data_IF_559068186148
#
_entry.id   IF_559068186148
#
_cell.length_a   1.000
_cell.length_b   1.000
_cell.length_c   1.000
_cell.angle_alpha   90.00
_cell.angle_beta   90.00
_cell.angle_gamma   90.00
#
_symmetry.space_group_name_H-M   'P 1'
#
loop_
_entity.id
_entity.type
_entity.pdbx_description
1 polymer ?
#
# COMPACT_ATOMS: atom_id res chain seq x y z
N UNK A 1 -22.14 0.84 -20.39
CA UNK A 1 -21.11 0.73 -21.34
C UNK A 1 -19.63 1.19 -21.07
N UNK A 2 -18.78 0.33 -20.03
CA UNK A 2 -17.49 0.78 -19.91
C UNK A 2 -16.30 0.62 -20.97
N UNK A 3 -15.71 1.47 -21.54
CA UNK A 3 -14.80 1.79 -22.83
C UNK A 3 -13.35 1.95 -22.16
N UNK A 4 -12.50 0.87 -22.76
CA UNK A 4 -11.04 1.41 -22.18
C UNK A 4 -10.65 2.29 -23.82
N UNK A 5 -10.28 3.64 -23.48
CA UNK A 5 -10.18 4.66 -24.10
C UNK A 5 -8.37 4.21 -24.97
N UNK A 6 -7.23 3.94 -24.25
CA UNK A 6 -6.26 3.48 -24.43
C UNK A 6 -5.21 3.51 -23.35
N UNK A 7 -3.77 3.40 -23.89
CA UNK A 7 -3.05 3.73 -23.00
C UNK A 7 -3.08 4.95 -21.98
N UNK A 8 -2.58 5.58 -20.93
CA UNK A 8 -2.49 6.93 -20.43
C UNK A 8 -0.83 6.93 -19.79
N UNK A 9 -0.67 8.10 -20.44
CA UNK A 9 0.99 8.30 -20.69
C UNK A 9 0.65 10.07 -19.88
N UNK A 10 -0.43 10.63 -19.32
CA UNK A 10 -0.27 12.01 -18.97
C UNK A 10 0.80 13.20 -20.02
N UNK A 11 -0.16 12.69 -21.42
CA UNK A 11 0.20 13.49 -22.37
C UNK A 11 1.93 13.52 -22.60
N UNK A 12 2.29 11.82 -22.54
CA UNK A 12 3.86 11.93 -23.08
C UNK A 12 5.02 12.42 -22.06
N UNK A 13 4.31 12.75 -21.02
CA UNK A 13 5.04 12.93 -19.94
C UNK A 13 5.88 11.88 -19.37
N UNK A 14 5.16 10.48 -18.72
CA UNK A 14 5.32 9.09 -18.87
C UNK A 14 5.42 8.51 -19.62
N UNK A 15 7.28 8.04 -19.84
CA UNK A 15 7.18 6.95 -20.94
C UNK A 15 7.88 5.56 -19.91
N UNK A 16 7.56 5.34 -18.96
CA UNK A 16 8.65 4.81 -17.62
C UNK A 16 7.11 3.70 -17.07
N UNK A 17 7.80 2.87 -16.75
CA UNK A 17 6.51 2.53 -15.54
C UNK A 17 6.59 3.12 -14.45
N UNK A 18 5.05 2.64 -13.84
CA UNK A 18 4.74 3.36 -12.41
C UNK A 18 3.93 2.45 -11.76
N UNK A 19 4.46 2.32 -10.30
CA UNK A 19 3.65 1.11 -9.74
C UNK A 19 2.36 1.68 -9.19
N UNK A 20 1.80 -0.02 -9.15
CA UNK A 20 0.05 0.36 -9.15
C UNK A 20 -0.20 1.42 -7.71
N UNK A 21 0.56 1.30 -6.78
CA UNK A 21 0.25 2.24 -5.47
C UNK A 21 0.53 3.75 -5.59
N UNK A 22 -0.13 4.27 -6.34
CA UNK A 22 -0.46 6.06 -6.19
C UNK A 22 -0.62 6.39 -4.82
N UNK A 23 -0.09 7.24 -4.17
CA UNK A 23 -0.21 7.85 -2.84
C UNK A 23 -1.03 9.67 -3.48
N UNK A 24 -2.31 9.78 -2.79
CA UNK A 24 -2.65 11.34 -3.02
C UNK A 24 -2.64 12.19 -1.61
N UNK A 25 -2.15 13.17 -1.90
CA UNK A 25 -2.65 14.57 -0.51
C UNK A 25 -3.58 14.87 -0.83
N UNK A 26 -4.25 14.50 0.03
CA UNK A 26 -5.79 15.16 0.43
C UNK A 26 -5.46 16.54 0.82
N UNK A 27 -4.85 17.35 1.13
CA UNK A 27 -5.24 19.00 1.36
C UNK A 27 -4.44 19.31 -0.29
N UNK A 28 -3.22 18.84 -1.04
CA UNK A 28 -3.04 19.72 -2.44
C UNK A 28 -3.59 19.12 -3.58
N UNK A 29 -4.30 17.82 -3.71
CA UNK A 29 -4.45 17.42 -4.34
C UNK A 29 -3.52 16.15 -5.65
N UNK A 30 -1.97 16.89 -5.16
CA UNK A 30 -0.99 15.84 -5.64
C UNK A 30 -0.88 14.47 -5.49
N UNK A 31 -0.44 13.96 -6.89
CA UNK A 31 -0.40 12.55 -6.73
C UNK A 31 1.05 12.05 -6.40
N UNK A 32 1.61 11.45 -5.93
CA UNK A 32 3.14 11.00 -5.47
C UNK A 32 3.03 9.67 -6.32
N UNK A 33 3.88 9.24 -6.82
CA UNK A 33 4.49 7.64 -7.33
C UNK A 33 5.93 7.42 -7.27
N UNK A 34 5.70 6.16 -8.19
CA UNK A 34 7.62 5.93 -8.00
C UNK A 34 7.12 4.68 -9.35
N UNK A 35 8.53 4.88 -9.87
CA UNK A 35 8.91 4.13 -10.94
C UNK A 35 10.06 3.36 -10.84
N UNK A 36 9.93 1.45 -11.07
CA UNK A 36 11.37 1.10 -11.15
C UNK A 36 11.51 0.34 -12.02
N UNK A 37 12.81 0.45 -12.83
CA UNK A 37 13.11 -0.65 -14.11
C UNK A 37 14.36 -1.67 -13.39
N UNK A 38 14.39 -2.80 -13.91
CA UNK A 38 14.41 -3.86 -13.94
C UNK A 38 16.02 -4.44 -14.47
N UNK A 39 15.89 -3.26 -15.41
CA UNK A 39 17.40 -3.38 -17.25
C UNK A 39 18.08 -2.65 -16.75
N UNK A 40 17.56 -1.11 -16.53
CA UNK A 40 18.50 -0.10 -17.17
C UNK A 40 18.59 0.99 -15.64
N UNK A 41 19.46 1.90 -15.68
CA UNK A 41 19.54 2.65 -14.51
C UNK A 41 19.31 3.87 -14.77
N UNK A 42 18.87 4.72 -13.72
CA UNK A 42 18.83 4.39 -12.63
C UNK A 42 17.17 3.66 -12.54
N UNK A 43 17.23 2.70 -11.25
CA UNK A 43 16.51 1.56 -11.20
C UNK A 43 15.23 1.76 -10.55
N UNK A 44 15.43 2.90 -9.63
CA UNK A 44 13.86 4.00 -8.69
C UNK A 44 14.14 5.17 -9.43
N UNK A 45 13.05 5.38 -9.52
CA UNK A 45 12.49 7.07 -9.65
C UNK A 45 11.21 7.73 -8.77
N UNK A 46 11.60 8.81 -8.21
CA UNK A 46 10.25 9.57 -7.65
C UNK A 46 9.74 10.52 -8.57
N UNK A 47 8.78 10.90 -8.39
CA UNK A 47 7.62 12.26 -8.99
C UNK A 47 6.32 11.97 -8.39
N UNK A 48 6.12 13.51 -8.81
CA UNK A 48 4.91 13.87 -8.47
C UNK A 48 3.84 14.42 -9.24
N UNK A 49 2.47 14.77 -9.50
CA UNK A 49 2.08 14.92 -10.46
C UNK A 49 0.69 16.13 -9.95
N UNK A 50 0.75 17.26 -10.40
CA UNK A 50 -0.05 18.30 -10.10
C UNK A 50 -1.34 18.04 -10.37
N UNK A 51 -2.61 18.25 -9.57
CA UNK A 51 -4.14 18.64 -10.34
C UNK A 51 -4.11 18.55 -11.45
N UNK A 52 -3.58 19.91 -12.23
CA UNK A 52 -3.38 19.31 -13.96
C UNK A 52 -2.89 18.97 -14.31
N UNK A 53 -2.07 17.87 -13.87
CA UNK A 53 -1.63 16.75 -14.37
C UNK A 53 -0.01 16.89 -15.70
N UNK A 54 0.47 17.52 -14.77
CA UNK A 54 2.06 18.29 -14.82
C UNK A 54 2.73 17.29 -13.97
N UNK A 55 3.53 16.46 -14.43
CA UNK A 55 4.41 15.88 -13.56
C UNK A 55 5.43 16.72 -13.64
N UNK A 56 6.00 16.16 -12.50
CA UNK A 56 7.37 16.96 -12.03
C UNK A 56 8.68 16.08 -12.70
N UNK A 57 10.13 17.09 -12.36
CA UNK A 57 10.87 16.24 -12.79
C UNK A 57 10.77 14.69 -11.66
N UNK A 58 12.24 14.16 -12.27
CA UNK A 58 12.23 12.80 -11.40
C UNK A 58 13.31 12.82 -10.80
N UNK A 59 12.70 12.37 -9.67
CA UNK A 59 13.72 12.29 -8.62
C UNK A 59 14.55 11.12 -8.50
N UNK A 60 16.23 10.61 -9.04
CA UNK A 60 16.90 9.48 -9.23
C UNK A 60 16.64 9.19 -7.31
N UNK A 61 16.30 7.72 -7.28
CA UNK A 61 16.72 7.40 -6.32
C UNK A 61 17.30 5.76 -5.58
N UNK A 62 18.97 6.36 -5.13
CA UNK A 62 20.05 5.47 -5.44
C UNK A 62 19.57 4.19 -4.67
N UNK A 63 19.84 3.12 -5.61
CA UNK A 63 19.85 1.83 -4.83
C UNK A 63 21.18 1.05 -4.36
N UNK A 64 21.57 -0.06 -3.62
CA UNK A 64 22.86 0.18 -3.11
C UNK A 64 23.65 -0.70 -3.82
N UNK A 65 22.66 -1.94 -4.17
CA UNK A 65 23.06 -2.80 -5.42
C UNK A 65 22.60 -3.64 -6.76
N UNK A 66 21.36 -3.62 -6.40
CA UNK A 66 20.02 -4.54 -7.34
C UNK A 66 19.03 -3.80 -7.64
N UNK A 67 17.99 -4.29 -8.42
CA UNK A 67 16.93 -4.09 -9.19
C UNK A 67 16.25 -4.29 -7.50
N UNK A 68 15.46 -4.16 -7.49
CA UNK A 68 14.47 -4.31 -6.02
C UNK A 68 13.04 -4.22 -6.42
N UNK A 69 12.26 -5.24 -6.32
CA UNK A 69 10.58 -5.30 -6.46
C UNK A 69 9.96 -3.78 -5.62
N UNK A 70 9.29 -2.75 -6.28
CA UNK A 70 8.48 -1.96 -5.35
C UNK A 70 7.27 -2.24 -5.85
N UNK A 71 6.65 -2.61 -4.81
CA UNK A 71 5.47 -2.98 -4.77
C UNK A 71 4.58 -1.43 -4.17
N UNK A 72 5.03 -1.11 -3.38
CA UNK A 72 4.32 0.16 -2.68
C UNK A 72 5.27 1.23 -1.75
N UNK A 73 4.74 2.12 -1.02
CA UNK A 73 5.57 3.12 -0.80
C UNK A 73 4.87 4.05 0.54
N UNK A 74 5.05 5.00 1.15
CA UNK A 74 4.05 5.52 1.74
C UNK A 74 4.43 6.65 1.33
N UNK A 75 3.38 8.02 1.78
CA UNK A 75 3.66 9.32 2.13
C UNK A 75 3.31 10.14 3.83
N UNK A 76 3.95 10.41 3.90
CA UNK A 76 3.14 11.19 5.35
C UNK A 76 2.97 12.98 5.02
N UNK A 77 3.29 13.76 5.73
CA UNK A 77 2.74 15.15 5.97
C UNK A 77 3.86 16.12 5.18
N UNK A 78 4.91 15.56 5.38
CA UNK A 78 6.56 15.96 4.96
C UNK A 78 7.76 15.32 4.46
N UNK A 79 7.16 13.60 4.31
CA UNK A 79 8.19 12.95 4.02
C UNK A 79 7.53 11.26 3.22
N UNK A 80 8.16 11.73 2.45
CA UNK A 80 8.17 9.96 1.32
C UNK A 80 8.67 8.70 2.40
N UNK A 81 8.44 7.59 2.62
CA UNK A 81 9.28 6.49 3.14
C UNK A 81 8.86 5.13 1.75
N UNK A 82 9.56 4.60 1.32
CA UNK A 82 9.69 4.05 0.55
C UNK A 82 10.79 2.27 1.45
N UNK A 83 10.20 1.32 1.27
CA UNK A 83 10.69 0.28 1.73
C UNK A 83 11.59 -0.36 0.65
N UNK A 84 12.80 -0.73 1.00
CA UNK A 84 13.70 -1.41 0.54
C UNK A 84 13.48 -2.98 1.14
N UNK A 85 12.81 -3.98 -0.03
CA UNK A 85 12.54 -5.09 0.14
C UNK A 85 13.79 -5.95 -0.50
N UNK A 86 13.60 -7.29 0.28
CA UNK A 86 14.36 -8.63 0.00
C UNK A 86 14.34 -9.32 -1.33
N UNK A 87 12.74 -8.90 -1.96
CA UNK A 87 12.53 -9.69 -2.84
C UNK A 87 12.90 -8.63 -4.47
N UNK A 88 14.15 -9.41 -4.97
CA UNK A 88 14.51 -8.62 -6.30
C UNK A 88 15.27 -9.54 -7.36
N UNK A 89 15.40 -8.69 -8.69
CA UNK A 89 15.53 -9.07 -10.00
C UNK A 89 16.84 -9.50 -10.16
N UNK A 90 16.72 -10.82 -10.66
CA UNK A 90 18.31 -11.72 -11.02
C UNK A 90 17.82 -12.17 -12.54
N UNK A 91 18.19 -11.27 -13.34
CA UNK A 91 17.60 -11.88 -15.04
C UNK A 91 18.64 -12.88 -15.06
N UNK A 92 19.45 -12.88 -14.91
CA UNK A 92 20.42 -13.80 -15.36
C UNK A 92 19.89 -15.47 -14.92
N UNK A 93 19.11 -15.46 -14.26
CA UNK A 93 18.15 -16.77 -13.65
C UNK A 93 17.70 -16.88 -14.55
N UNK A 94 16.92 -16.35 -15.88
CA UNK A 94 15.65 -16.81 -16.68
C UNK A 94 16.79 -17.08 -18.23
N UNK A 95 18.14 -16.87 -18.21
CA UNK A 95 19.24 -17.76 -18.87
C UNK A 95 18.94 -19.31 -18.34
N UNK A 96 18.83 -19.47 -17.39
CA UNK A 96 19.07 -20.99 -16.63
C UNK A 96 17.35 -21.67 -16.55
N UNK A 97 16.56 -20.78 -17.31
CA UNK A 97 14.99 -21.27 -17.15
C UNK A 97 14.87 -21.33 -15.50
N UNK A 98 15.47 -20.49 -14.86
CA UNK A 98 14.80 -20.26 -13.59
C UNK A 98 13.96 -18.89 -13.53
N UNK A 99 13.26 -19.17 -12.29
CA UNK A 99 12.42 -17.36 -12.07
C UNK A 99 13.35 -16.52 -11.73
N UNK A 100 13.00 -15.32 -12.25
CA UNK A 100 13.99 -13.81 -12.02
C UNK A 100 13.47 -13.24 -10.86
N UNK A 101 12.77 -14.00 -10.22
CA UNK A 101 12.21 -12.79 -8.79
C UNK A 101 12.49 -13.76 -7.86
N UNK A 102 13.57 -13.35 -6.91
CA UNK A 102 14.00 -13.85 -5.95
C UNK A 102 14.48 -13.60 -4.63
N UNK A 103 13.63 -13.95 -3.60
CA UNK A 103 14.04 -13.27 -2.24
C UNK A 103 15.74 -13.45 -1.75
N UNK A 104 16.51 -12.91 -1.32
CA UNK A 104 17.66 -12.35 -1.10
C UNK A 104 17.76 -12.43 0.55
N UNK A 105 17.73 -13.48 1.17
CA UNK A 105 17.70 -13.12 2.72
C UNK A 105 18.80 -12.24 2.88
N UNK A 106 20.19 -11.72 2.41
CA UNK A 106 21.06 -11.52 2.64
C UNK A 106 20.96 -9.75 2.62
N UNK A 107 19.73 -8.97 1.54
CA UNK A 107 19.28 -8.05 1.52
C UNK A 107 18.54 -7.62 2.86
N UNK A 108 19.38 -6.51 3.42
CA UNK A 108 18.81 -5.59 4.74
C UNK A 108 17.15 -5.09 4.31
N UNK A 109 16.28 -5.15 5.40
CA UNK A 109 14.93 -4.19 5.04
C UNK A 109 15.75 -2.90 5.25
N UNK A 110 15.79 -1.80 4.48
CA UNK A 110 15.88 -0.44 4.90
C UNK A 110 14.58 0.36 4.41
N UNK A 111 14.61 1.20 5.08
CA UNK A 111 13.63 1.90 5.01
C UNK A 111 14.34 3.50 4.04
N UNK A 112 13.93 4.30 2.79
CA UNK A 112 14.80 5.32 2.37
C UNK A 112 13.41 6.69 3.17
N UNK A 113 14.39 7.57 3.27
CA UNK A 113 13.62 8.51 3.98
C UNK A 113 13.70 9.88 3.53
N UNK A 114 12.99 10.59 2.80
CA UNK A 114 13.13 11.92 2.56
C UNK A 114 12.06 13.38 2.48
N UNK A 115 12.09 14.07 2.07
CA UNK A 115 11.04 15.59 2.12
C UNK A 115 10.34 14.77 0.87
N UNK A 116 8.97 15.34 0.61
CA UNK A 116 8.15 15.08 -0.56
C UNK A 116 8.47 16.10 -1.24
N UNK A 117 8.55 17.35 -1.45
CA UNK A 117 9.38 17.65 -2.36
C UNK A 117 11.05 17.82 -2.63
N UNK A 118 11.67 17.13 -2.92
CA UNK A 118 12.89 17.66 -3.10
C UNK A 118 12.84 17.22 -4.51
N UNK A 119 14.54 17.41 -5.12
CA UNK A 119 15.05 18.03 -6.29
C UNK A 119 15.64 16.76 -6.60
N UNK A 120 16.68 16.55 -5.26
CA UNK A 120 17.51 15.20 -5.31
C UNK A 120 17.75 14.64 -4.44
N UNK A 121 18.40 13.35 -4.84
CA UNK A 121 18.63 12.28 -3.34
C UNK A 121 19.64 12.12 -2.15
N UNK A 122 20.09 13.68 -2.56
CA UNK A 122 21.15 14.19 -1.09
C UNK A 122 20.51 13.83 0.46
N UNK A 123 19.49 14.43 0.48
CA UNK A 123 18.85 14.67 1.42
C UNK A 123 18.43 13.11 2.08
N UNK A 124 18.34 11.98 1.63
CA UNK A 124 18.11 10.79 1.81
C UNK A 124 18.50 9.95 2.64
N UNK A 125 17.67 9.63 3.74
CA UNK A 125 18.21 8.78 5.34
C UNK A 125 17.44 7.40 4.75
N UNK A 126 18.45 6.26 5.26
CA UNK A 126 18.72 5.08 5.55
C UNK A 126 18.45 4.67 7.10
N UNK A 127 17.27 3.92 6.97
CA UNK A 127 16.98 3.53 8.73
C UNK A 127 16.95 1.83 8.52
N UNK A 128 17.82 1.00 8.75
CA UNK A 128 17.43 -0.18 8.90
C UNK A 128 16.37 -0.30 9.65
N UNK A 129 15.58 -1.74 9.45
CA UNK A 129 14.59 -2.75 9.65
C UNK A 129 15.08 -3.73 9.78
N UNK A 130 14.82 -4.20 10.71
CA UNK A 130 15.48 -5.82 11.53
C UNK A 130 13.83 -6.68 11.30
N UNK A 131 13.98 -7.76 11.04
CA UNK A 131 13.30 -8.87 10.83
C UNK A 131 11.95 -8.78 10.68
N UNK A 132 11.78 -7.79 9.32
CA UNK A 132 10.44 -7.02 8.91
C UNK A 132 10.58 -7.47 7.31
N UNK A 133 9.14 -7.75 6.60
CA UNK A 133 8.65 -8.12 5.20
C UNK A 133 7.32 -6.65 5.07
N UNK A 134 7.41 -6.25 4.28
CA UNK A 134 6.05 -5.01 3.91
C UNK A 134 5.91 -5.16 2.23
N UNK A 135 4.87 -5.93 1.95
CA UNK A 135 4.11 -6.15 0.57
C UNK A 135 3.49 -4.87 0.27
N UNK A 136 2.42 -4.35 1.33
CA UNK A 136 1.63 -2.93 1.11
C UNK A 136 1.87 -2.26 2.19
N UNK A 137 1.83 -1.05 2.16
CA UNK A 137 2.01 -0.32 3.13
C UNK A 137 0.67 0.36 3.67
N UNK A 138 -0.39 0.35 4.91
CA UNK A 138 -1.53 0.66 4.80
C UNK A 138 -1.80 2.33 4.86
N UNK A 139 -0.71 3.08 5.84
CA UNK A 139 -0.72 4.56 6.22
C UNK A 139 0.52 4.31 6.83
N UNK A 140 0.53 6.36 6.53
CA UNK A 140 2.34 6.52 7.38
C UNK A 140 1.76 8.30 7.82
N UNK A 141 2.19 8.45 9.36
CA UNK A 141 2.27 9.63 10.15
C UNK A 141 3.35 10.19 10.37
N UNK A 142 3.26 11.60 10.66
CA UNK A 142 4.96 12.32 11.40
C UNK A 142 4.23 12.55 12.96
N UNK A 143 5.12 12.47 14.06
CA UNK A 143 5.07 12.63 15.19
C UNK A 143 6.29 13.63 16.38
N UNK A 144 5.88 14.75 16.32
CA UNK A 144 6.79 15.89 17.12
C UNK A 144 7.25 15.43 18.25
N UNK A 145 7.15 14.03 19.11
CA UNK A 145 7.51 13.98 20.50
C UNK A 145 7.62 12.67 20.07
N UNK A 146 7.99 12.06 20.56
CA UNK A 146 8.52 10.08 21.10
C UNK A 146 7.46 9.44 21.65
N UNK A 147 6.29 8.88 21.17
CA UNK A 147 5.51 7.77 22.02
C UNK A 147 4.05 7.78 20.56
N UNK A 148 4.25 7.57 19.69
CA UNK A 148 3.08 6.76 18.77
C UNK A 148 3.48 6.57 17.57
N UNK A 149 3.12 6.29 16.49
CA UNK A 149 3.29 5.38 15.52
C UNK A 149 2.96 5.05 13.87
N UNK A 150 3.44 4.95 12.84
CA UNK A 150 3.15 4.17 11.64
C UNK A 150 2.30 2.71 12.22
N UNK A 151 1.11 2.57 11.95
CA UNK A 151 0.19 1.57 11.98
C UNK A 151 -0.27 0.69 10.80
N UNK A 152 0.72 -0.45 10.07
CA UNK A 152 0.36 -1.37 9.03
C UNK A 152 -0.52 -2.54 9.78
N UNK A 153 -1.32 -3.00 9.05
CA UNK A 153 -2.32 -4.17 9.60
C UNK A 153 -2.00 -5.58 9.29
N UNK A 154 -1.12 -5.38 10.52
CA UNK A 154 -0.80 -6.63 11.13
C UNK A 154 0.59 -6.14 12.03
N UNK A 155 1.81 -5.50 11.63
CA UNK A 155 2.35 -5.20 12.26
C UNK A 155 2.99 -3.45 12.23
N UNK A 156 3.37 -2.76 13.43
CA UNK A 156 3.67 -1.59 13.62
C UNK A 156 5.29 -1.45 13.58
N UNK A 157 5.43 -0.11 12.45
CA UNK A 157 6.93 0.13 12.34
C UNK A 157 7.52 1.29 12.78
N UNK A 158 8.17 2.00 13.53
CA UNK A 158 8.82 2.91 14.60
C UNK A 158 10.28 3.40 13.67
N UNK A 159 9.92 4.52 13.15
CA UNK A 159 11.27 4.92 12.34
C UNK A 159 11.91 6.28 12.62
N UNK A 160 13.02 5.94 13.68
CA UNK A 160 13.55 7.18 14.65
C UNK A 160 14.69 8.55 13.59
N UNK A 161 13.93 9.10 12.95
CA UNK A 161 14.44 9.78 11.69
C UNK A 161 16.19 10.54 12.92
N UNK A 162 15.97 11.30 13.99
CA UNK A 162 17.26 11.66 14.65
C UNK A 162 18.05 10.38 14.70
N UNK A 163 18.05 9.38 15.17
CA UNK A 163 19.10 8.04 16.04
C UNK A 163 19.32 6.55 14.51
N UNK A 164 18.34 7.14 13.67
CA UNK A 164 18.24 6.38 13.14
C UNK A 164 18.30 4.50 12.95
N UNK A 165 17.44 4.41 14.87
CA UNK A 165 17.08 3.32 14.58
C UNK A 165 15.23 3.03 14.26
N UNK A 166 15.38 1.97 14.09
CA UNK A 166 13.65 1.23 14.43
C UNK A 166 13.76 0.27 14.89
N UNK A 167 12.07 0.29 14.84
CA UNK A 167 11.33 -0.85 15.92
C UNK A 167 10.42 -1.59 15.11
N UNK A 168 9.59 -3.36 15.44
CA UNK A 168 8.67 -3.29 14.76
C UNK A 168 8.10 -4.25 15.48
N UNK A 169 6.80 -4.22 16.26
CA UNK A 169 5.81 -5.22 16.47
C UNK A 169 4.19 -5.46 16.63
N UNK A 170 4.05 -6.49 16.22
CA UNK A 170 2.63 -7.16 15.88
C UNK A 170 1.97 -6.47 16.72
N UNK A 171 0.89 -6.05 15.99
CA UNK A 171 -0.56 -4.91 15.94
C UNK A 171 -1.94 -6.30 16.59
N UNK A 172 -1.22 -7.56 15.97
CA UNK A 172 -2.56 -8.22 15.95
C UNK A 172 -1.67 -9.67 16.88
N UNK A 173 -1.82 -10.61 17.89
CA UNK A 173 -1.48 -11.64 18.73
C UNK A 173 -1.80 -13.02 17.91
N UNK A 174 -2.62 -12.77 17.45
CA UNK A 174 -3.20 -14.59 16.27
C UNK A 174 -3.02 -14.16 15.10
N UNK A 175 -1.80 -14.47 14.12
CA UNK A 175 -2.01 -14.93 13.25
C UNK A 175 -2.76 -16.13 12.99
N UNK A 176 -3.96 -15.89 12.43
CA UNK A 176 -4.97 -17.20 11.35
C UNK A 176 -4.20 -17.22 10.48
N UNK A 177 -4.12 -18.95 9.85
CA UNK A 177 -2.82 -19.08 8.97
C UNK A 177 -3.68 -18.29 7.48
N UNK A 178 -2.84 -18.04 6.93
CA UNK A 178 -2.79 -17.15 5.38
C UNK A 178 -3.25 -17.82 4.80
N UNK A 179 -4.64 -18.07 4.40
CA UNK A 179 -5.45 -18.46 3.49
C UNK A 179 -5.52 -17.58 2.53
N UNK A 180 -5.37 -18.05 0.98
CA UNK A 180 -5.43 -17.34 -0.19
C UNK A 180 -7.12 -16.78 0.19
N UNK A 181 -7.77 -17.18 0.48
CA UNK A 181 -9.39 -16.30 0.59
C UNK A 181 -9.59 -15.67 1.90
N UNK A 182 -10.15 -14.41 1.78
CA UNK A 182 -10.63 -13.46 2.80
C UNK A 182 -11.59 -13.94 3.16
N UNK A 183 -11.70 -14.67 4.35
CA UNK A 183 -13.03 -15.01 5.36
C UNK A 183 -13.89 -13.91 6.34
N UNK A 184 -13.14 -12.26 5.77
CA UNK A 184 -13.71 -11.30 6.21
C UNK A 184 -13.22 -10.34 6.19
N UNK A 185 -13.49 -8.81 7.49
CA UNK A 185 -12.37 -7.60 7.40
C UNK A 185 -12.71 -7.19 8.83
N UNK A 186 -11.48 -6.86 9.19
CA UNK A 186 -11.37 -5.99 10.85
C UNK A 186 -11.17 -4.51 10.29
N UNK A 187 -12.13 -3.79 11.69
CA UNK A 187 -11.64 -2.80 12.09
C UNK A 187 -10.85 -2.54 12.78
N UNK A 188 -9.46 -1.92 13.24
CA UNK A 188 -8.41 -1.68 13.93
C UNK A 188 -8.44 -0.42 14.53
N UNK A 189 -8.52 -0.18 16.22
CA UNK A 189 -8.55 0.81 16.41
C UNK A 189 -7.07 0.89 16.78
N UNK A 190 -6.43 2.38 15.98
CA UNK A 190 -5.06 2.20 16.04
C UNK A 190 -4.48 2.35 17.23
N UNK A 191 -4.87 3.17 18.10
CA UNK A 191 -3.96 3.65 19.45
C UNK A 191 -4.26 2.68 20.39
N UNK A 192 -5.48 2.21 20.78
CA UNK A 192 -5.76 1.24 21.78
C UNK A 192 -5.40 0.00 21.56
N UNK A 193 -5.24 -0.90 19.90
CA UNK A 193 -5.11 -1.87 18.95
C UNK A 193 -6.26 -2.93 19.70
N UNK A 194 -7.52 -1.86 19.68
CA UNK A 194 -9.00 -2.82 19.97
C UNK A 194 -9.54 -3.50 18.40
N UNK A 195 -9.59 -4.60 18.22
CA UNK A 195 -9.96 -5.18 16.87
C UNK A 195 -11.54 -5.24 16.98
N UNK A 196 -12.46 -5.24 15.78
CA UNK A 196 -13.77 -5.40 15.39
C UNK A 196 -13.62 -6.25 14.55
N UNK A 197 -14.17 -7.41 14.32
CA UNK A 197 -14.06 -8.06 12.94
C UNK A 197 -15.48 -8.64 12.67
N UNK A 198 -15.75 -8.45 11.02
CA UNK A 198 -16.80 -8.64 10.21
C UNK A 198 -16.56 -9.79 9.74
N UNK A 199 -17.04 -10.92 9.78
CA UNK A 199 -16.90 -11.92 9.12
C UNK A 199 -17.69 -12.62 8.52
N UNK A 200 -17.70 -13.07 7.08
CA UNK A 200 -18.66 -13.05 5.89
C UNK A 200 -19.44 -14.66 6.47
N UNK A 201 -18.83 -15.63 6.72
CA UNK A 201 -19.05 -16.97 7.05
C UNK A 201 -19.74 -17.96 6.02
N UNK A 202 -20.01 -19.28 6.10
CA UNK A 202 -20.44 -19.75 5.64
C UNK A 202 -19.59 -20.46 4.19
N UNK A 203 -18.58 -20.46 4.03
CA UNK A 203 -18.08 -20.75 2.66
C UNK A 203 -17.91 -19.51 1.85
N UNK A 204 -18.47 -18.29 2.53
CA UNK A 204 -18.45 -16.62 1.75
C UNK A 204 -16.54 -16.32 1.97
N UNK A 205 -16.33 -15.66 0.88
CA UNK A 205 -15.03 -15.02 0.75
C UNK A 205 -15.26 -13.78 -0.10
N UNK A 206 -14.26 -12.61 0.77
CA UNK A 206 -14.81 -11.30 -0.25
C UNK A 206 -13.23 -10.92 -0.29
N UNK A 207 -13.29 -9.53 -1.02
CA UNK A 207 -12.23 -8.74 -1.34
C UNK A 207 -11.86 -7.79 -0.64
N UNK A 208 -10.53 -6.81 -0.99
CA UNK A 208 -10.33 -5.56 -0.40
C UNK A 208 -11.68 -4.59 -0.17
N UNK A 209 -11.95 -4.74 0.98
CA UNK A 209 -12.94 -3.53 1.58
C UNK A 209 -12.20 -2.43 1.01
N UNK A 210 -13.52 -1.54 0.28
CA UNK A 210 -13.57 -0.32 0.17
C UNK A 210 -14.03 0.95 1.31
N UNK A 211 -13.24 1.64 1.76
CA UNK A 211 -14.10 2.49 2.91
C UNK A 211 -14.37 3.99 1.89
N UNK A 212 -15.64 3.97 2.35
CA UNK A 212 -16.28 5.49 1.61
C UNK A 212 -17.48 6.08 2.80
N UNK A 213 -16.82 7.51 2.19
CA UNK A 213 -17.61 8.27 3.25
C UNK A 213 -18.68 8.72 2.70
N UNK A 214 -20.28 8.99 3.96
CA UNK A 214 -20.94 8.97 3.73
C UNK A 214 -21.68 10.38 3.59
N UNK A 215 -20.98 11.37 3.52
CA UNK A 215 -21.29 12.48 2.48
C UNK A 215 -19.49 13.54 2.09
N UNK A 216 -19.55 14.01 0.92
CA UNK A 216 -18.52 14.48 0.33
C UNK A 216 -17.75 15.52 1.63
N UNK A 217 -18.91 16.08 2.46
CA UNK A 217 -18.36 17.41 3.30
C UNK A 217 -17.63 16.92 4.38
N UNK A 218 -17.63 15.94 4.84
CA UNK A 218 -17.28 15.17 6.08
C UNK A 218 -15.75 15.19 6.08
N UNK A 219 -15.58 15.77 7.02
CA UNK A 219 -13.82 16.30 7.56
C UNK A 219 -12.92 15.16 8.06
N UNK A 220 -13.69 15.24 8.80
CA UNK A 220 -13.67 13.74 10.10
C UNK A 220 -14.48 12.99 10.92
N UNK A 221 -14.25 11.56 10.98
CA UNK A 221 -14.96 10.73 11.55
C UNK A 221 -15.11 9.57 10.49
N UNK A 222 -15.72 8.44 12.00
CA UNK A 222 -16.26 7.28 11.31
C UNK A 222 -17.75 6.90 10.48
N UNK A 223 -18.16 7.73 10.27
CA UNK A 223 -19.30 8.16 9.99
C UNK A 223 -19.67 7.56 8.12
N UNK A 224 -19.09 6.45 8.02
CA UNK A 224 -18.52 5.95 7.03
C UNK A 224 -19.65 5.04 6.38
N UNK A 225 -19.27 3.95 5.01
CA UNK A 225 -19.32 2.48 4.87
C UNK A 225 -18.01 2.16 4.26
N UNK A 226 -18.22 0.78 4.46
CA UNK A 226 -17.31 -0.45 4.09
C UNK A 226 -17.90 -1.34 3.36
N UNK A 227 -17.37 -1.26 1.93
CA UNK A 227 -17.97 -1.76 0.94
C UNK A 227 -17.27 -3.28 0.40
N UNK A 228 -17.52 -4.10 0.62
CA UNK A 228 -17.01 -5.74 -0.01
C UNK A 228 -17.79 -6.32 -1.14
N UNK A 229 -17.22 -6.25 -1.89
CA UNK A 229 -17.57 -7.62 -3.02
C UNK A 229 -17.40 -9.07 -2.12
N UNK A 230 -18.44 -9.86 -2.24
CA UNK A 230 -18.38 -11.20 -1.45
C UNK A 230 -18.85 -12.32 -2.20
N UNK A 231 -18.17 -13.32 -2.65
CA UNK A 231 -18.92 -14.44 -3.26
C UNK A 231 -18.72 -15.55 -2.15
N UNK A 232 -20.18 -16.47 -2.41
CA UNK A 232 -20.65 -17.17 -1.62
C UNK A 232 -20.04 -18.65 -2.61
N UNK A 233 -19.40 -19.12 -2.17
CA UNK A 233 -18.89 -20.45 -2.85
C UNK A 233 -20.35 -21.27 -2.90
N UNK A 234 -20.92 -21.72 -2.32
CA UNK A 234 -21.62 -23.15 -2.05
C UNK A 234 -22.76 -22.94 -2.75
N UNK A 235 -23.28 -21.30 -2.73
CA UNK A 235 -24.15 -20.45 -4.08
C UNK A 235 -23.76 -20.39 -5.61
N UNK A 236 -22.10 -20.27 -5.27
CA UNK A 236 -21.85 -19.35 -6.41
C UNK A 236 -22.27 -18.27 -7.34
N UNK A 237 -22.79 -17.48 -6.10
CA UNK A 237 -23.13 -16.05 -6.26
C UNK A 237 -22.36 -14.87 -5.84
N UNK A 238 -22.90 -13.57 -5.86
CA UNK A 238 -21.55 -12.56 -5.49
C UNK A 238 -22.48 -11.61 -4.68
N UNK A 239 -22.02 -10.73 -3.78
CA UNK A 239 -22.65 -9.88 -3.38
C UNK A 239 -22.11 -9.24 -3.17
N UNK A 240 -22.44 -7.54 -2.71
CA UNK A 240 -22.09 -6.45 -2.11
C UNK A 240 -22.39 -6.17 -1.00
N UNK A 241 -21.52 -6.24 -0.15
CA UNK A 241 -22.02 -6.34 1.93
C UNK A 241 -21.96 -4.50 1.75
N UNK A 242 -22.69 -4.00 2.33
CA UNK A 242 -22.79 -2.57 3.15
C UNK A 242 -22.73 -2.10 3.82
N UNK A 243 -21.58 -2.43 5.15
CA UNK A 243 -21.27 -2.51 6.44
C UNK A 243 -20.99 -0.81 6.94
N UNK A 244 -21.96 -0.56 7.83
CA UNK A 244 -21.49 0.55 9.11
C UNK A 244 -20.16 0.52 9.55
N UNK A 245 -19.17 1.49 9.18
CA UNK A 245 -18.06 1.77 9.59
C UNK A 245 -17.95 1.87 11.18
N UNK A 246 -18.47 3.10 11.84
CA UNK A 246 -18.47 3.32 13.26
C UNK A 246 -19.37 1.83 13.45
N UNK A 247 -20.07 0.80 13.90
CA UNK A 247 -20.69 0.22 14.63
C UNK A 247 -20.49 -1.58 13.94
N UNK A 248 -19.84 -1.67 12.93
CA UNK A 248 -19.36 -2.92 12.18
C UNK A 248 -20.87 -3.52 12.25
N UNK A 249 -22.07 -2.97 11.91
CA UNK A 249 -23.40 -3.75 11.42
C UNK A 249 -23.05 -3.52 10.11
N UNK A 250 -24.30 -4.67 9.46
CA UNK A 250 -24.09 -4.70 8.07
C UNK A 250 -25.69 -4.32 7.81
N UNK A 251 -25.77 -3.13 6.78
CA UNK A 251 -26.85 -2.07 6.61
C UNK A 251 -27.62 -3.11 5.02
N UNK A 252 -26.81 -3.27 4.43
CA UNK A 252 -27.79 -3.69 3.28
C UNK A 252 -26.56 -4.66 2.19
N UNK A 253 -27.09 -5.69 1.75
CA UNK A 253 -26.74 -6.70 0.56
C UNK A 253 -27.41 -6.19 -0.80
N UNK A 254 -26.36 -5.99 -1.51
CA UNK A 254 -26.71 -5.98 -3.03
C UNK A 254 -26.37 -7.35 -3.65
N UNK A 255 -27.06 -7.76 -4.12
CA UNK A 255 -27.12 -8.83 -5.11
C UNK A 255 -26.93 -9.01 -6.17
N UNK A 256 -25.97 -9.45 -6.90
CA UNK A 256 -25.18 -9.28 -8.20
C UNK A 256 -25.64 -10.49 -9.22
N UNK A 257 -26.02 -10.11 -10.46
CA UNK A 257 -26.14 -10.71 -11.42
C UNK A 257 -25.28 -11.81 -11.83
N UNK A 258 -24.45 -11.36 -11.69
CA UNK A 258 -23.15 -11.90 -11.99
C UNK A 258 -22.16 -12.40 -11.32
N UNK A 259 -21.12 -13.03 -11.43
CA UNK A 259 -20.11 -13.82 -10.49
C UNK A 259 -19.01 -12.71 -10.67
N UNK A 260 -18.57 -12.26 -9.31
CA UNK A 260 -17.40 -11.15 -9.41
C UNK A 260 -15.91 -12.26 -8.69
N UNK A 261 -14.85 -12.19 -10.07
CA UNK A 261 -13.76 -13.49 -9.41
C UNK A 261 -13.48 -12.77 -8.42
N UNK A 262 -12.21 -13.26 -7.42
CA UNK A 262 -11.18 -12.79 -6.65
C UNK A 262 -10.65 -11.85 -7.62
N UNK A 263 -10.21 -10.39 -7.02
CA UNK A 263 -9.38 -9.03 -7.37
C UNK A 263 -8.07 -9.41 -6.33
#
# INVERSE_FOLDING_TARGET
MHRTVGCFDFNDQLCLTMIAHLKVETASGKFFAISYDVVQKPYLRYFHLLQNRAKSPDVEIPLTAQSTMMQDFEITERYVVIPNQQVVFKLPEMIRGGFPVIYDSNNMLMFRIFEKNVNDASGIKWIEALDCFCFHLWNALEELNSHESLKNVLFEIRLNLKTCKSTCRPILSEFEPLNSKVSGFAKVELFIGEVRKSMYRDERFGSDPLFLPRSPNLEKGDDRFILAFVHDEKEGKSELRIVNAMNMKLEAIVKLSSQVPYG
#
